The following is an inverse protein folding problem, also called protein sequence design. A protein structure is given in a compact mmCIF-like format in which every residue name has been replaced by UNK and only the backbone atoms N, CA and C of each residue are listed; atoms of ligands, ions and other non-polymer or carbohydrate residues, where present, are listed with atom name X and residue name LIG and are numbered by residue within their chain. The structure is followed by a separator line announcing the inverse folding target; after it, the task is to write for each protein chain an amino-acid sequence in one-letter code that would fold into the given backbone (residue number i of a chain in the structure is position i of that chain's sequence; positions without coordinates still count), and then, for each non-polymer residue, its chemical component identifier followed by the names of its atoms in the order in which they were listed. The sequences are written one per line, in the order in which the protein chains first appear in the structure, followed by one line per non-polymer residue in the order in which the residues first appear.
data_IF_614494217618
#
_entry.id   IF_614494217618
#
_cell.length_a   1.000
_cell.length_b   1.000
_cell.length_c   1.000
_cell.angle_alpha   90.00
_cell.angle_beta   90.00
_cell.angle_gamma   90.00
#
_symmetry.space_group_name_H-M   'P 1'
#
loop_
_entity.id
_entity.type
_entity.pdbx_description
1 polymer ?
#
# COMPACT_ATOMS: atom_id res chain seq x y z
N UNK A 1 -9.99 0.69 -5.55
CA UNK A 1 -11.33 2.09 -7.15
C UNK A 1 -11.69 2.74 -6.63
N UNK A 2 -12.78 3.55 -7.09
CA UNK A 2 -13.39 4.69 -6.76
C UNK A 2 -14.93 4.21 -6.72
N UNK A 3 -15.18 4.31 -5.38
CA UNK A 3 -16.46 3.83 -5.16
C UNK A 3 -17.12 5.30 -4.82
N UNK A 4 -18.15 5.73 -5.09
CA UNK A 4 -19.15 6.81 -5.18
C UNK A 4 -18.34 7.90 -4.96
N UNK A 5 -17.06 8.36 -5.96
CA UNK A 5 -16.24 9.67 -5.85
C UNK A 5 -15.17 8.98 -4.82
N UNK A 6 -15.27 8.23 -3.59
CA UNK A 6 -13.81 8.10 -2.82
C UNK A 6 -13.25 6.72 -3.30
N UNK A 7 -12.12 6.98 -2.93
CA UNK A 7 -11.05 6.02 -3.35
C UNK A 7 -10.98 5.19 -2.09
N UNK A 8 -11.05 3.66 -2.36
CA UNK A 8 -11.13 2.79 -1.20
C UNK A 8 -11.02 1.59 -1.46
N UNK A 9 -10.95 0.47 -0.39
CA UNK A 9 -10.81 -0.85 -1.21
C UNK A 9 -12.25 -1.50 -0.16
N UNK A 10 -12.43 -1.76 -1.61
CA UNK A 10 -14.35 -2.59 -2.37
C UNK A 10 -14.70 -3.57 -1.08
N UNK A 11 -13.64 -4.22 -1.47
CA UNK A 11 -13.29 -5.70 0.18
C UNK A 11 -14.15 -5.39 1.56
N UNK A 12 -13.25 -4.12 1.91
CA UNK A 12 -13.75 -3.53 3.27
C UNK A 12 -14.72 -2.41 3.08
N UNK A 13 -15.56 -1.96 2.37
CA UNK A 13 -17.03 -1.72 1.67
C UNK A 13 -17.94 -1.94 1.92
N UNK A 14 -18.89 -1.47 3.08
CA UNK A 14 -19.80 -2.01 2.89
C UNK A 14 -21.11 -1.72 2.05
N UNK A 15 -21.62 -2.83 1.61
CA UNK A 15 -22.80 -1.83 1.27
C UNK A 15 -23.94 -1.75 1.42
N UNK A 16 -24.41 -0.41 1.77
CA UNK A 16 -25.69 -0.31 2.64
C UNK A 16 -26.86 -0.63 2.36
N UNK A 17 -27.92 -1.21 3.29
CA UNK A 17 -29.42 -2.02 2.46
C UNK A 17 -30.28 -1.03 2.01
N UNK A 18 -30.42 0.46 1.86
CA UNK A 18 -31.14 1.55 1.79
C UNK A 18 -30.34 2.56 0.72
N UNK A 19 -29.37 2.07 0.06
CA UNK A 19 -28.93 3.08 -0.76
C UNK A 19 -29.29 2.89 -2.15
N UNK A 20 -29.17 4.06 -3.01
CA UNK A 20 -29.47 3.78 -4.42
C UNK A 20 -28.19 3.03 -5.24
N UNK A 21 -28.60 2.44 -6.46
CA UNK A 21 -26.92 1.95 -7.08
C UNK A 21 -25.91 2.94 -6.47
N UNK A 22 -24.52 2.17 -6.52
CA UNK A 22 -23.42 2.42 -6.75
C UNK A 22 -22.44 2.93 -7.21
N UNK A 23 -22.44 4.09 -7.75
CA UNK A 23 -21.22 4.17 -9.10
C UNK A 23 -19.25 3.27 -9.00
N UNK A 24 -19.22 2.77 -9.18
CA UNK A 24 -17.55 1.93 -9.15
C UNK A 24 -17.03 2.37 -10.29
N UNK A 25 -15.89 3.43 -10.43
CA UNK A 25 -14.88 3.00 -11.52
C UNK A 25 -13.70 2.99 -11.05
N UNK A 26 -12.71 3.03 -12.07
CA UNK A 26 -10.90 2.82 -12.11
C UNK A 26 -10.90 3.53 -11.26
N UNK A 27 -9.95 3.44 -10.31
CA UNK A 27 -9.23 4.57 -9.64
C UNK A 27 -8.41 5.36 -10.50
N UNK A 28 -8.83 7.00 -9.86
CA UNK A 28 -8.14 8.35 -10.90
C UNK A 28 -7.10 8.15 -10.81
N UNK A 29 -6.78 9.05 -12.13
CA UNK A 29 -5.72 9.33 -13.01
C UNK A 29 -4.42 8.04 -13.15
N UNK A 30 -4.99 6.98 -13.47
CA UNK A 30 -4.54 5.64 -13.80
C UNK A 30 -5.29 5.46 -14.71
N UNK A 31 -4.29 4.61 -15.88
CA UNK A 31 -4.20 3.82 -17.35
C UNK A 31 -5.20 2.38 -16.85
N UNK A 32 -6.38 2.55 -18.02
CA UNK A 32 -7.16 1.13 -17.96
C UNK A 32 -6.76 0.87 -18.58
N UNK A 33 -6.45 -0.71 -18.64
CA UNK A 33 -5.60 -1.88 -19.02
C UNK A 33 -7.36 -2.25 -19.42
N UNK A 34 -8.18 -2.91 -18.83
CA UNK A 34 -9.83 -3.47 -19.16
C UNK A 34 -10.79 -3.16 -17.59
N UNK A 35 -11.60 -3.20 -17.73
CA UNK A 35 -12.83 -2.74 -16.66
C UNK A 35 -12.09 -2.05 -15.48
N UNK A 36 -12.18 -2.55 -14.56
CA UNK A 36 -11.56 -1.81 -13.07
C UNK A 36 -10.19 -1.75 -13.27
N UNK A 37 -9.30 -2.71 -13.93
CA UNK A 37 -7.95 -3.00 -13.76
C UNK A 37 -7.10 -2.11 -14.44
N UNK A 38 -6.28 -1.13 -13.57
CA UNK A 38 -5.34 -0.49 -13.60
C UNK A 38 -4.26 -0.78 -14.04
N UNK A 39 -3.56 0.30 -14.86
CA UNK A 39 -2.06 0.09 -14.83
C UNK A 39 -1.07 0.62 -13.32
N UNK A 40 -0.12 -0.14 -13.28
CA UNK A 40 0.00 0.06 -11.51
C UNK A 40 1.75 -0.14 -11.74
N UNK A 41 2.46 0.16 -13.58
CA UNK A 41 3.80 -0.15 -13.72
C UNK A 41 4.54 0.81 -13.24
N UNK A 42 3.71 2.42 -13.35
CA UNK A 42 4.49 3.71 -12.77
C UNK A 42 4.61 3.91 -11.44
N UNK A 43 3.56 3.25 -10.61
CA UNK A 43 3.23 3.17 -9.05
C UNK A 43 4.60 1.95 -8.75
N UNK A 44 4.75 1.19 -9.47
CA UNK A 44 5.53 0.13 -8.62
C UNK A 44 7.55 0.32 -9.01
N UNK A 45 7.57 1.47 -10.12
CA UNK A 45 8.85 1.66 -10.69
C UNK A 45 8.81 2.65 -9.36
N UNK A 46 7.86 3.56 -8.94
CA UNK A 46 8.28 4.49 -8.08
C UNK A 46 8.84 3.80 -6.95
N UNK A 47 7.62 3.41 -6.07
CA UNK A 47 8.01 2.24 -5.21
C UNK A 47 9.45 1.75 -5.45
N UNK A 48 9.86 1.23 -6.44
CA UNK A 48 11.10 0.68 -6.40
C UNK A 48 12.13 1.52 -5.70
N UNK A 49 12.31 2.75 -6.68
CA UNK A 49 13.16 3.77 -6.65
C UNK A 49 13.72 4.69 -4.86
N UNK A 50 12.80 4.33 -4.45
CA UNK A 50 13.25 4.48 -2.41
C UNK A 50 14.09 3.15 -2.10
N UNK A 51 14.50 2.04 -2.73
CA UNK A 51 15.05 1.30 -2.61
C UNK A 51 14.62 0.48 -0.95
N UNK A 52 13.35 0.40 -1.04
CA UNK A 52 12.22 -0.15 0.50
C UNK A 52 13.07 -1.31 1.11
N UNK A 53 13.99 -1.28 1.79
CA UNK A 53 14.73 -2.69 1.92
C UNK A 53 15.91 -1.98 2.76
N UNK A 54 15.99 -2.90 4.05
CA UNK A 54 17.19 -2.68 5.00
C UNK A 54 18.42 -2.09 4.61
N UNK A 55 18.68 -1.27 4.68
CA UNK A 55 20.29 -0.87 4.08
C UNK A 55 21.28 -0.78 5.38
N UNK A 56 22.03 -1.56 5.24
CA UNK A 56 23.21 -1.37 6.20
C UNK A 56 24.46 -1.38 5.96
N UNK A 57 25.65 -0.88 6.91
CA UNK A 57 26.68 -0.13 6.75
C UNK A 57 27.80 -1.59 7.13
N UNK A 58 27.56 -2.15 8.18
CA UNK A 58 28.20 -2.84 8.60
C UNK A 58 27.46 -4.26 8.84
N UNK A 59 28.17 -5.38 8.74
CA UNK A 59 27.51 -6.50 8.83
C UNK A 59 27.30 -6.82 10.49
N UNK A 60 25.95 -7.84 10.32
CA UNK A 60 25.63 -7.84 11.95
C UNK A 60 26.62 -8.39 12.74
N UNK A 61 26.65 -8.30 13.77
CA UNK A 61 28.16 -8.31 14.96
C UNK A 61 27.94 -9.92 15.47
N UNK A 62 26.44 -10.44 14.76
CA UNK A 62 26.87 -12.54 14.97
C UNK A 62 26.00 -12.52 13.78
N UNK A 63 26.57 -13.67 12.85
CA UNK A 63 25.77 -14.37 12.05
C UNK A 63 25.01 -15.46 12.72
N UNK A 64 23.79 -15.19 11.74
CA UNK A 64 22.40 -16.09 12.12
C UNK A 64 22.08 -15.57 13.55
N UNK A 65 22.13 -14.68 13.91
CA UNK A 65 21.26 -14.00 15.27
C UNK A 65 20.45 -12.85 14.66
N UNK A 66 19.22 -12.81 15.27
CA UNK A 66 18.38 -11.37 14.77
C UNK A 66 19.03 -10.16 16.18
N UNK A 67 18.73 -8.83 15.67
CA UNK A 67 19.04 -8.04 15.97
C UNK A 67 18.60 -7.00 16.48
N UNK A 68 19.19 -6.77 17.66
CA UNK A 68 18.07 -6.04 18.66
C UNK A 68 17.28 -4.34 18.42
N UNK A 69 16.42 -4.46 18.35
CA UNK A 69 15.91 -3.20 18.30
C UNK A 69 14.89 -3.12 19.65
N UNK A 70 14.77 -2.14 20.34
CA UNK A 70 13.86 -1.74 21.41
C UNK A 70 12.35 -1.26 20.95
N UNK A 71 11.76 -1.65 21.98
CA UNK A 71 10.26 -0.77 22.10
C UNK A 71 9.98 0.37 20.99
N UNK A 72 10.36 1.28 21.75
CA UNK A 72 10.52 2.58 21.79
C UNK A 72 10.94 2.93 20.11
N UNK A 73 11.83 2.04 19.47
CA UNK A 73 12.45 2.31 18.40
C UNK A 73 11.67 1.85 17.30
N UNK A 74 11.10 0.43 17.59
CA UNK A 74 9.80 0.04 17.10
C UNK A 74 9.00 1.01 16.60
N UNK A 75 8.27 1.54 17.35
CA UNK A 75 7.19 2.07 17.84
C UNK A 75 7.10 3.07 16.73
N UNK A 76 8.60 3.66 16.54
CA UNK A 76 8.95 5.35 15.11
C UNK A 76 8.23 4.53 14.18
N UNK A 77 8.10 3.38 13.68
CA UNK A 77 7.74 2.71 12.18
C UNK A 77 6.35 2.94 11.95
N UNK A 78 5.53 2.82 13.09
CA UNK A 78 3.74 2.22 13.22
C UNK A 78 3.40 4.12 12.51
N UNK A 79 2.88 3.65 11.45
CA UNK A 79 2.02 4.10 10.42
C UNK A 79 2.67 5.09 8.94
N UNK A 80 4.10 4.28 9.16
CA UNK A 80 5.12 4.73 8.20
C UNK A 80 5.02 3.64 7.15
N UNK A 81 3.75 2.76 7.36
CA UNK A 81 4.14 1.71 6.17
C UNK A 81 2.38 1.73 5.86
#
# INVERSE_FOLDING_TARGET
MNIDGCNGLVCLTKIESKSSASMITPLPHMFVIKDLVVDMTNFYNQYKSIEPWLKRKNSPETKGKEVLQSKKDRAKLDGMY
#
